data_IF_036853272058
#
_entry.id   IF_036853272058
#
_cell.length_a   1.000
_cell.length_b   1.000
_cell.length_c   1.000
_cell.angle_alpha   90.00
_cell.angle_beta   90.00
_cell.angle_gamma   90.00
#
_symmetry.space_group_name_H-M   'P 1'
#
loop_
_entity.id
_entity.type
_entity.pdbx_description
1 polymer ?
#
# COMPACT_ATOMS: atom_id res chain seq x y z
N UNK A 1 -25.63 12.61 12.99
CA UNK A 1 -24.55 11.41 11.82
C UNK A 1 -25.19 10.46 11.74
N UNK A 2 -25.91 9.65 10.42
CA UNK A 2 -26.57 8.46 10.15
C UNK A 2 -24.86 7.64 9.99
N UNK A 3 -25.03 6.63 10.36
CA UNK A 3 -23.39 5.54 10.55
C UNK A 3 -24.29 4.59 9.44
N UNK A 4 -24.20 5.03 8.56
CA UNK A 4 -24.62 4.03 7.43
C UNK A 4 -23.79 3.03 6.80
N UNK A 5 -23.57 1.64 6.93
CA UNK A 5 -22.58 0.69 6.62
C UNK A 5 -22.61 0.77 4.68
N UNK A 6 -21.20 0.66 4.40
CA UNK A 6 -20.92 0.39 2.92
C UNK A 6 -21.82 -1.12 2.66
N UNK A 7 -21.87 -1.19 1.20
CA UNK A 7 -22.06 -2.59 0.55
C UNK A 7 -21.15 -2.44 -0.29
N UNK A 8 -20.67 -3.89 -0.13
CA UNK A 8 -19.74 -4.85 -0.14
C UNK A 8 -20.24 -5.22 -1.70
N UNK A 9 -19.41 -4.91 -2.86
CA UNK A 9 -19.71 -5.29 -4.44
C UNK A 9 -19.31 -6.44 -4.64
N UNK A 10 -17.81 -6.49 -3.92
CA UNK A 10 -16.70 -7.54 -5.17
C UNK A 10 -15.50 -7.53 -4.15
N UNK A 11 -14.61 -8.52 -4.82
CA UNK A 11 -13.28 -8.62 -3.92
C UNK A 11 -12.34 -8.93 -5.72
N UNK A 12 -11.22 -8.38 -5.32
CA UNK A 12 -10.43 -8.62 -6.88
C UNK A 12 -9.55 -8.99 -6.42
N UNK A 13 -9.03 -10.18 -6.72
CA UNK A 13 -7.37 -10.99 -5.87
C UNK A 13 -6.43 -10.95 -7.63
N UNK A 14 -5.35 -10.36 -6.36
CA UNK A 14 -3.89 -10.67 -7.64
C UNK A 14 -3.40 -11.87 -7.25
N UNK A 15 -2.90 -12.48 -7.50
CA UNK A 15 -1.87 -13.16 -6.88
C UNK A 15 -0.82 -13.76 -7.74
N UNK A 16 0.19 -14.37 -8.00
CA UNK A 16 1.59 -14.83 -8.08
C UNK A 16 2.94 -15.20 -7.19
N UNK A 17 3.86 -15.25 -7.86
CA UNK A 17 4.82 -15.45 -7.54
C UNK A 17 5.75 -13.91 -7.29
N UNK A 18 6.59 -14.19 -6.33
CA UNK A 18 7.26 -12.58 -5.94
C UNK A 18 8.67 -13.27 -6.21
N UNK A 19 10.07 -13.06 -7.36
CA UNK A 19 10.84 -13.64 -7.03
C UNK A 19 12.47 -12.88 -7.06
N UNK A 20 13.29 -12.78 -6.32
CA UNK A 20 14.42 -12.56 -5.70
C UNK A 20 15.69 -12.17 -6.48
N UNK A 21 15.43 -11.01 -7.50
CA UNK A 21 16.55 -11.02 -8.43
C UNK A 21 18.14 -10.76 -8.18
N UNK A 22 18.04 -9.66 -7.23
CA UNK A 22 19.37 -9.50 -6.71
C UNK A 22 18.74 -9.56 -4.65
N UNK A 23 19.70 -10.00 -4.43
CA UNK A 23 19.51 -10.28 -2.46
C UNK A 23 18.94 -9.41 -1.98
N UNK A 24 18.11 -10.02 -0.77
CA UNK A 24 17.24 -8.95 -0.50
C UNK A 24 17.14 -8.33 1.05
N UNK A 25 16.87 -6.94 1.45
CA UNK A 25 16.66 -7.28 3.26
C UNK A 25 15.52 -6.95 3.73
N UNK A 26 15.32 -7.66 4.36
CA UNK A 26 13.97 -6.63 5.20
C UNK A 26 14.01 -7.15 6.45
N UNK A 27 14.72 -6.44 7.20
CA UNK A 27 14.78 -5.65 8.80
C UNK A 27 13.63 -6.04 9.66
N UNK A 28 13.61 -6.43 10.88
CA UNK A 28 12.61 -6.67 11.77
C UNK A 28 12.47 -5.45 12.56
N UNK A 29 12.87 -4.60 12.69
CA UNK A 29 13.46 -3.35 13.55
C UNK A 29 13.45 -3.57 14.84
N UNK A 30 14.66 -3.06 15.17
CA UNK A 30 14.45 -3.52 16.83
C UNK A 30 16.16 -3.98 17.26
N UNK A 31 17.27 -2.85 17.58
CA UNK A 31 18.52 -2.84 17.68
C UNK A 31 18.63 -4.37 18.69
N UNK A 32 17.64 -5.76 18.59
CA UNK A 32 18.17 -6.48 19.45
C UNK A 32 19.73 -7.10 19.13
N UNK A 33 20.80 -6.25 19.76
CA UNK A 33 22.06 -6.95 20.08
C UNK A 33 22.31 -7.85 20.84
N UNK A 34 21.94 -8.86 19.87
CA UNK A 34 22.37 -10.39 20.78
C UNK A 34 23.68 -9.70 20.87
N UNK A 35 24.25 -10.95 22.26
CA UNK A 35 26.32 -10.55 21.99
C UNK A 35 26.21 -11.56 21.14
N UNK A 36 27.12 -10.77 20.09
CA UNK A 36 27.94 -11.46 19.20
C UNK A 36 27.58 -11.84 18.03
N UNK A 37 25.70 -10.96 17.96
CA UNK A 37 24.86 -11.60 16.88
C UNK A 37 24.95 -10.40 15.44
N UNK A 38 24.12 -11.32 14.66
CA UNK A 38 24.08 -9.98 13.35
C UNK A 38 23.69 -8.47 13.57
N UNK A 39 24.25 -7.75 13.00
CA UNK A 39 23.71 -6.20 12.93
C UNK A 39 22.33 -5.88 12.60
N UNK A 40 22.13 -6.15 11.56
CA UNK A 40 20.89 -6.65 10.86
C UNK A 40 20.42 -7.73 10.64
N UNK A 41 19.15 -8.58 10.95
CA UNK A 41 18.77 -9.64 10.97
C UNK A 41 17.90 -9.32 9.68
N UNK A 42 17.49 -10.60 9.14
CA UNK A 42 16.22 -10.78 7.94
C UNK A 42 15.06 -11.22 9.19
N UNK A 43 13.83 -10.16 8.64
CA UNK A 43 12.55 -10.84 9.80
C UNK A 43 12.03 -12.39 9.14
N UNK A 44 11.95 -13.23 9.86
CA UNK A 44 11.44 -14.43 10.08
C UNK A 44 10.36 -15.12 10.62
N UNK A 45 9.61 -15.89 10.01
CA UNK A 45 8.17 -16.51 10.48
C UNK A 45 8.55 -17.27 11.98
N UNK A 46 8.62 -16.81 12.99
CA UNK A 46 8.20 -17.55 14.69
C UNK A 46 7.89 -18.72 14.00
N UNK A 47 7.11 -19.74 14.03
CA UNK A 47 7.02 -21.36 13.64
C UNK A 47 7.69 -21.91 12.69
N UNK A 48 7.97 -21.20 11.17
CA UNK A 48 8.87 -22.22 10.75
C UNK A 48 10.22 -21.33 10.51
N UNK A 49 10.67 -20.30 10.81
CA UNK A 49 11.98 -19.70 10.77
C UNK A 49 12.56 -19.58 9.68
N UNK A 50 11.67 -19.21 8.68
CA UNK A 50 11.80 -19.32 7.19
C UNK A 50 11.73 -17.25 7.28
N UNK A 51 12.67 -17.38 6.11
CA UNK A 51 12.49 -15.60 5.90
C UNK A 51 11.09 -15.43 5.24
N UNK A 52 10.17 -14.58 5.40
CA UNK A 52 9.34 -14.01 4.52
C UNK A 52 9.33 -12.27 3.99
N UNK A 53 8.30 -11.81 3.43
CA UNK A 53 7.91 -10.60 3.60
C UNK A 53 6.91 -10.06 3.95
N UNK A 54 6.85 -9.39 4.84
CA UNK A 54 5.41 -8.34 5.53
C UNK A 54 4.46 -7.57 4.26
N UNK A 55 3.56 -8.36 4.02
CA UNK A 55 2.54 -7.87 3.40
C UNK A 55 2.31 -5.70 3.53
N UNK A 56 2.61 -5.33 5.09
CA UNK A 56 3.35 -4.05 5.05
C UNK A 56 4.07 -3.32 4.38
N UNK A 57 5.16 -4.39 4.21
CA UNK A 57 6.58 -3.59 3.62
C UNK A 57 6.19 -3.54 2.55
N UNK A 58 5.48 -4.83 1.56
CA UNK A 58 5.33 -4.50 0.06
C UNK A 58 4.29 -3.54 0.08
N UNK A 59 3.13 -3.38 0.63
CA UNK A 59 1.82 -2.25 0.77
C UNK A 59 2.58 -0.65 0.85
N UNK A 60 3.36 -0.60 2.41
CA UNK A 60 4.15 0.40 2.16
C UNK A 60 4.87 0.81 1.28
N UNK A 61 5.68 -0.08 0.45
CA UNK A 61 6.38 0.28 -0.96
C UNK A 61 5.88 0.47 -2.27
N UNK A 62 4.61 0.03 -2.07
CA UNK A 62 3.75 0.42 -3.51
C UNK A 62 2.91 1.73 -3.30
N UNK A 63 2.79 2.24 -2.05
CA UNK A 63 1.96 3.18 -1.66
C UNK A 63 3.25 4.35 -2.17
N UNK A 64 4.12 4.38 -1.60
CA UNK A 64 5.19 5.39 -1.94
C UNK A 64 5.84 5.31 -3.14
N UNK A 65 5.66 4.58 -4.21
CA UNK A 65 6.16 4.49 -5.70
C UNK A 65 4.58 5.25 -6.20
N UNK A 66 3.44 5.12 -5.98
CA UNK A 66 2.03 5.70 -6.30
C UNK A 66 1.89 7.29 -5.63
N UNK A 67 2.41 7.56 -4.45
CA UNK A 67 2.65 8.79 -3.94
C UNK A 67 3.33 9.77 -4.46
N UNK A 68 4.25 9.25 -5.61
CA UNK A 68 5.81 9.75 -6.31
C UNK A 68 4.95 10.09 -7.84
N UNK A 69 4.43 8.98 -7.91
CA UNK A 69 4.11 8.84 -9.26
C UNK A 69 2.65 10.00 -9.64
N UNK A 70 2.04 10.13 -8.42
CA UNK A 70 0.57 10.75 -8.60
C UNK A 70 1.14 12.54 -7.67
N UNK A 71 2.48 12.77 -7.67
CA UNK A 71 2.97 14.18 -7.18
C UNK A 71 2.28 14.19 -6.17
N UNK A 72 1.94 13.82 -4.61
CA UNK A 72 1.45 13.75 -3.65
C UNK A 72 2.72 14.67 -3.21
N UNK A 73 2.01 16.09 -2.08
CA UNK A 73 2.84 16.55 -1.48
C UNK A 73 2.92 15.90 -0.06
N UNK A 74 4.02 15.66 0.60
CA UNK A 74 4.72 15.63 2.02
C UNK A 74 3.42 16.56 2.98
N UNK A 75 2.94 16.06 3.51
CA UNK A 75 1.78 16.62 4.35
C UNK A 75 2.30 15.82 6.30
N UNK A 76 2.75 15.14 6.38
CA UNK A 76 2.59 14.21 7.69
C UNK A 76 3.95 13.88 7.76
N UNK A 77 3.95 13.81 8.98
CA UNK A 77 5.48 13.59 9.27
C UNK A 77 5.18 12.07 10.31
N UNK A 78 5.69 11.10 10.11
CA UNK A 78 5.97 9.73 11.01
C UNK A 78 6.84 9.77 11.87
N UNK A 79 6.96 8.63 11.98
CA UNK A 79 8.11 8.21 13.16
C UNK A 79 9.80 7.84 12.34
N UNK A 80 10.78 8.22 13.32
CA UNK A 80 12.24 7.90 13.39
C UNK A 80 12.13 8.53 11.87
N UNK A 81 11.70 9.84 11.63
CA UNK A 81 12.34 10.84 10.71
C UNK A 81 11.63 10.67 9.12
N UNK A 82 10.28 9.54 9.46
CA UNK A 82 9.76 9.10 7.83
C UNK A 82 8.70 10.64 7.75
N UNK A 83 8.36 10.99 6.56
CA UNK A 83 7.64 11.70 6.04
C UNK A 83 6.53 11.03 4.77
N UNK A 84 5.24 11.68 4.71
CA UNK A 84 4.56 10.76 3.66
C UNK A 84 3.10 11.66 4.12
N UNK A 85 2.64 11.43 2.69
CA UNK A 85 1.00 12.21 2.17
C UNK A 85 -0.04 11.17 2.86
N UNK A 86 -1.02 12.12 3.44
CA UNK A 86 -1.79 11.53 4.20
C UNK A 86 -3.29 12.78 3.37
N UNK A 87 -4.55 12.28 3.60
CA UNK A 87 -5.61 12.85 2.74
C UNK A 87 -5.91 12.93 4.18
N UNK A 88 -6.25 13.99 4.87
CA UNK A 88 -6.59 14.38 6.43
C UNK A 88 -7.86 14.01 6.83
N UNK A 89 -8.89 14.56 5.64
CA UNK A 89 -10.17 14.12 5.74
C UNK A 89 -10.59 13.49 4.60
N UNK A 90 -12.05 12.73 4.55
CA UNK A 90 -12.76 12.07 3.33
C UNK A 90 -12.63 13.23 2.49
N UNK A 91 -12.90 14.44 2.35
CA UNK A 91 -13.10 16.29 1.28
C UNK A 91 -12.07 16.73 1.24
N UNK A 92 -11.42 16.86 0.28
CA UNK A 92 -10.69 18.11 0.22
C UNK A 92 -10.48 19.33 1.73
N UNK A 93 -9.13 19.43 1.44
CA UNK A 93 -8.82 20.32 2.68
C UNK A 93 -7.56 21.01 2.86
N UNK A 94 -7.03 21.25 4.17
CA UNK A 94 -5.46 22.01 4.03
C UNK A 94 -4.64 21.44 5.49
N UNK A 95 -3.61 20.80 5.64
CA UNK A 95 -2.70 20.13 6.71
C UNK A 95 -2.21 21.81 6.77
N UNK A 96 -1.76 21.81 8.01
CA UNK A 96 -1.17 22.49 9.00
C UNK A 96 0.04 22.13 9.74
N UNK A 97 1.00 21.89 9.31
CA UNK A 97 2.50 21.51 9.54
C UNK A 97 2.84 22.19 10.72
N UNK A 98 2.48 23.43 11.26
CA UNK A 98 2.66 24.25 12.07
C UNK A 98 2.68 25.55 11.89
N UNK A 99 2.68 26.69 13.19
CA UNK A 99 2.36 28.03 13.60
C UNK A 99 3.18 28.90 12.39
N UNK A 100 4.13 28.31 11.55
CA UNK A 100 4.74 29.47 10.39
C UNK A 100 5.30 28.72 9.06
N UNK A 101 3.84 27.44 9.14
CA UNK A 101 4.34 26.39 7.52
C UNK A 101 3.16 26.84 6.88
N UNK A 102 2.73 27.45 5.09
CA UNK A 102 1.94 27.53 4.62
C UNK A 102 1.03 26.19 4.78
N UNK A 103 -0.16 26.65 5.15
CA UNK A 103 -1.01 24.93 4.85
C UNK A 103 -1.09 24.58 3.77
N UNK A 104 -0.66 23.01 3.74
CA UNK A 104 -0.34 21.89 2.14
C UNK A 104 -1.84 21.47 2.08
N UNK A 105 -2.24 22.41 0.67
CA UNK A 105 -3.41 21.21 0.17
C UNK A 105 -2.97 19.74 -0.10
N UNK A 106 -4.11 19.41 0.46
CA UNK A 106 -4.59 17.45 0.00
C UNK A 106 -5.94 17.36 -0.23
N UNK A 107 -5.93 15.96 -1.37
CA UNK A 107 -7.11 16.13 -1.83
C UNK A 107 -7.49 14.89 -1.22
N UNK A 108 -9.04 14.83 -0.60
CA UNK A 108 -9.94 14.23 -0.13
C UNK A 108 -10.12 12.60 -0.12
N UNK A 109 -9.89 11.81 1.00
CA UNK A 109 -9.91 10.43 0.76
C UNK A 109 -10.80 9.64 -0.22
N UNK A 110 -12.14 9.97 -0.33
CA UNK A 110 -13.12 9.36 -1.31
C UNK A 110 -11.88 9.97 -3.11
N UNK A 111 -12.00 10.53 -3.27
CA UNK A 111 -11.16 11.10 -4.80
C UNK A 111 -10.01 10.92 -4.66
N UNK A 112 -8.84 10.58 -3.62
CA UNK A 112 -7.26 11.02 -3.76
C UNK A 112 -7.38 8.87 -4.32
N UNK A 113 -6.74 8.70 -5.34
CA UNK A 113 -6.38 7.11 -5.93
C UNK A 113 -5.45 6.64 -4.94
N UNK A 114 -4.17 7.30 -4.20
CA UNK A 114 -3.60 7.09 -3.50
C UNK A 114 -4.21 6.50 -2.20
N UNK A 115 -5.62 7.30 -1.23
CA UNK A 115 -5.86 7.29 -0.12
C UNK A 115 -7.11 6.23 -0.27
N UNK A 116 -7.63 6.33 -1.12
CA UNK A 116 -8.63 5.20 -1.54
C UNK A 116 -8.75 3.38 -1.93
N UNK A 117 -6.90 3.90 -1.93
CA UNK A 117 -6.35 2.47 -2.00
C UNK A 117 -5.65 1.63 -0.99
N UNK A 118 -5.28 2.91 -0.47
CA UNK A 118 -4.08 2.27 0.73
C UNK A 118 -4.43 2.75 2.37
N UNK A 119 -5.98 3.62 2.13
CA UNK A 119 -6.33 3.87 3.30
C UNK A 119 -5.82 5.29 4.07
N UNK A 120 -6.63 6.15 4.28
CA UNK A 120 -6.15 7.16 5.34
C UNK A 120 -6.50 7.31 6.77
N UNK A 121 -5.64 8.04 7.76
CA UNK A 121 -6.19 8.15 9.40
C UNK A 121 -7.04 9.08 9.44
N UNK A 122 -6.77 10.10 8.63
CA UNK A 122 -7.38 11.31 9.05
C UNK A 122 -6.96 12.22 10.22
N UNK A 123 -6.66 13.14 10.01
CA UNK A 123 -6.42 14.32 11.20
C UNK A 123 -6.98 15.34 11.37
N UNK A 124 -6.51 16.49 12.35
CA UNK A 124 -7.43 17.51 12.54
C UNK A 124 -6.88 18.93 11.23
N UNK A 125 -7.17 18.96 10.59
CA UNK A 125 -7.16 19.92 9.10
C UNK A 125 -8.47 20.91 9.33
N UNK A 126 -7.74 21.81 8.35
CA UNK A 126 -8.44 22.80 7.66
C UNK A 126 -9.71 22.21 6.24
N UNK A 127 -11.05 22.64 6.90
CA UNK A 127 -11.93 21.77 6.00
C UNK A 127 -13.23 23.39 5.52
N UNK A 128 -13.77 23.23 4.29
CA UNK A 128 -14.79 24.00 4.12
C UNK A 128 -16.36 24.27 5.12
N UNK A 129 -16.48 25.19 5.69
CA UNK A 129 -17.63 25.18 6.95
C UNK A 129 -18.67 24.38 6.45
N UNK A 130 -18.83 24.90 5.38
CA UNK A 130 -20.04 24.28 4.79
C UNK A 130 -20.18 22.80 4.53
N UNK A 131 -19.39 21.93 4.55
CA UNK A 131 -19.10 20.44 4.80
C UNK A 131 -18.52 20.24 6.09
N UNK A 132 -17.79 21.05 7.04
CA UNK A 132 -18.18 20.77 8.18
C UNK A 132 -19.80 20.95 8.84
N UNK A 133 -20.96 21.56 8.25
CA UNK A 133 -21.44 21.99 8.74
C UNK A 133 -22.94 21.35 8.29
N UNK A 134 -22.65 20.68 6.92
CA UNK A 134 -23.14 19.39 6.32
C UNK A 134 -23.51 18.08 6.98
N UNK A 135 -21.93 17.88 7.16
CA UNK A 135 -21.57 16.61 7.51
C UNK A 135 -21.86 16.58 9.28
N UNK A 136 -22.11 17.82 9.73
CA UNK A 136 -21.83 17.90 11.55
C UNK A 136 -20.30 17.30 11.93
N UNK A 137 -19.65 17.78 11.84
CA UNK A 137 -18.53 17.64 12.14
C UNK A 137 -17.86 18.36 13.57
N UNK A 138 -16.93 17.71 14.01
CA UNK A 138 -16.64 18.44 15.54
C UNK A 138 -15.59 19.19 15.10
N UNK A 139 -15.76 20.83 15.03
CA UNK A 139 -14.95 22.01 14.89
C UNK A 139 -14.06 21.67 16.57
N UNK A 140 -12.69 21.97 15.99
CA UNK A 140 -11.76 21.87 17.24
C UNK A 140 -11.35 23.12 17.62
N UNK A 141 -12.14 23.21 19.17
CA UNK A 141 -11.39 23.99 19.83
C UNK A 141 -10.25 24.81 20.48
N UNK A 142 -9.59 25.71 19.65
CA UNK A 142 -8.43 26.32 19.76
C UNK A 142 -8.94 27.75 19.36
N UNK A 143 -8.43 28.23 20.00
CA UNK A 143 -8.70 29.66 20.24
C UNK A 143 -7.61 30.41 19.45
N UNK A 144 -6.98 29.85 18.66
CA UNK A 144 -5.73 30.01 17.98
C UNK A 144 -6.24 29.98 16.57
N UNK A 145 -6.98 28.91 16.09
CA UNK A 145 -7.55 28.34 15.23
C UNK A 145 -9.16 29.02 14.58
N UNK A 146 -9.17 29.85 14.40
CA UNK A 146 -10.23 31.10 13.98
C UNK A 146 -10.44 30.85 12.34
N UNK A 147 -12.13 30.54 12.27
CA UNK A 147 -12.02 30.40 10.81
C UNK A 147 -11.31 31.47 9.52
N UNK A 148 -11.00 30.78 8.33
CA UNK A 148 -9.97 31.49 7.69
C UNK A 148 -10.57 31.35 5.90
N UNK A 149 -10.69 32.56 5.26
CA UNK A 149 -11.12 32.97 3.67
C UNK A 149 -9.87 32.60 2.89
N UNK A 150 -8.55 32.77 3.63
CA UNK A 150 -7.89 32.85 2.62
C UNK A 150 -6.66 32.14 1.93
N UNK A 151 -7.41 30.27 2.16
CA UNK A 151 -6.54 29.68 1.88
C UNK A 151 -7.28 28.94 0.63
N UNK A 152 -7.98 29.59 -0.11
CA UNK A 152 -8.80 29.81 -1.64
C UNK A 152 -8.68 31.12 -1.84
N UNK A 153 -8.27 31.14 -3.71
CA UNK A 153 -8.70 32.88 -4.41
C UNK A 153 -10.48 32.85 -4.24
N UNK A 154 -11.27 31.44 -4.22
CA UNK A 154 -12.90 31.79 -4.05
C UNK A 154 -13.27 32.36 -3.35
N UNK A 155 -12.57 32.72 -1.93
CA UNK A 155 -12.62 32.84 -0.40
C UNK A 155 -13.95 32.50 0.40
N UNK A 156 -13.91 31.25 0.00
CA UNK A 156 -14.89 30.60 0.83
C UNK A 156 -14.11 30.29 2.17
N UNK A 157 -14.96 30.46 2.98
CA UNK A 157 -14.67 29.73 4.78
C UNK A 157 -14.49 28.84 5.01
N UNK A 158 -13.30 28.36 5.67
CA UNK A 158 -12.55 27.23 6.15
C UNK A 158 -12.57 27.26 7.96
N UNK A 159 -12.74 26.13 8.32
CA UNK A 159 -12.70 25.78 9.64
C UNK A 159 -11.39 24.74 9.85
N UNK A 160 -11.02 25.25 11.57
CA UNK A 160 -10.36 23.65 11.79
C UNK A 160 -11.60 22.67 12.41
N UNK A 161 -11.14 21.46 11.70
CA UNK A 161 -11.96 20.46 12.47
C UNK A 161 -11.02 19.01 12.72
N UNK A 162 -11.82 18.23 13.25
CA UNK A 162 -11.50 16.80 12.76
C UNK A 162 -11.54 15.79 12.01
N UNK A 163 -10.85 15.36 11.09
CA UNK A 163 -10.58 15.22 9.63
C UNK A 163 -11.18 13.93 10.07
N UNK A 164 -11.31 12.70 9.62
CA UNK A 164 -12.39 11.32 9.09
C UNK A 164 -11.41 10.33 8.58
N UNK A 165 -10.84 9.38 8.99
CA UNK A 165 -10.64 7.69 8.60
C UNK A 165 -10.84 7.50 7.59
N UNK A 166 -10.17 7.09 6.13
CA UNK A 166 -10.71 6.13 5.29
C UNK A 166 -10.21 4.84 5.35
N UNK A 167 -10.87 3.40 5.56
CA UNK A 167 -9.89 2.71 5.40
C UNK A 167 -9.32 2.31 4.09
N UNK A 168 -8.52 1.31 4.34
CA UNK A 168 -8.11 0.85 3.04
C UNK A 168 -8.57 0.10 2.33
N UNK A 169 -8.53 -0.12 0.84
CA UNK A 169 -9.71 -0.89 0.20
C UNK A 169 -8.70 -2.26 -0.15
N UNK A 170 -7.04 -2.06 -0.30
CA UNK A 170 -6.33 -2.62 -0.25
C UNK A 170 -5.98 -3.85 0.81
N UNK A 171 -5.43 -5.03 1.12
CA UNK A 171 -5.25 -5.89 1.76
C UNK A 171 -4.02 -6.63 0.96
N UNK A 172 -2.66 -6.30 1.41
CA UNK A 172 -1.69 -6.97 1.04
C UNK A 172 -0.89 -8.48 1.79
N UNK A 173 -1.08 -9.36 1.89
CA UNK A 173 -1.10 -10.55 2.29
C UNK A 173 0.46 -10.69 2.56
N UNK A 174 1.34 -11.51 3.55
CA UNK A 174 2.03 -11.74 4.13
C UNK A 174 3.23 -12.88 2.64
N UNK A 175 3.66 -13.00 2.58
CA UNK A 175 4.42 -13.78 1.38
C UNK A 175 5.43 -14.58 1.92
N UNK A 176 5.42 -15.57 1.95
CA UNK A 176 5.87 -16.86 2.42
C UNK A 176 6.94 -17.41 1.58
N UNK A 177 8.16 -18.09 1.73
CA UNK A 177 8.65 -18.92 0.94
C UNK A 177 8.39 -20.14 0.19
N UNK A 178 8.34 -20.16 -1.03
CA UNK A 178 7.68 -21.17 -1.93
C UNK A 178 8.83 -22.21 -2.03
N UNK A 179 10.14 -22.12 -2.17
CA UNK A 179 11.23 -22.62 -2.62
C UNK A 179 12.22 -23.08 -1.13
N UNK A 180 11.66 -22.97 0.10
CA UNK A 180 12.04 -23.44 1.19
C UNK A 180 13.52 -24.45 1.37
N UNK A 181 13.23 -25.67 0.47
CA UNK A 181 13.76 -26.98 0.50
C UNK A 181 15.09 -26.83 -0.12
N UNK A 182 15.40 -25.97 -1.01
CA UNK A 182 16.14 -25.47 -2.10
C UNK A 182 16.94 -24.70 -1.04
N UNK A 183 17.02 -23.30 -0.88
CA UNK A 183 17.25 -22.57 -0.27
C UNK A 183 18.34 -23.02 1.57
N UNK A 184 17.47 -24.68 1.93
CA UNK A 184 18.22 -24.90 3.12
C UNK A 184 19.49 -25.70 2.91
N UNK A 185 19.52 -26.33 1.32
CA UNK A 185 20.40 -27.15 1.18
C UNK A 185 21.81 -26.18 0.86
N UNK A 186 21.56 -24.87 0.64
CA UNK A 186 23.09 -23.59 0.10
C UNK A 186 23.67 -23.60 1.49
N UNK A 187 25.26 -23.71 1.20
CA UNK A 187 25.42 -23.36 2.48
C UNK A 187 26.45 -21.86 2.05
N UNK A 188 25.67 -21.10 2.72
CA UNK A 188 25.94 -19.82 2.54
C UNK A 188 26.06 -19.25 3.94
N UNK A 189 26.32 -19.97 5.31
CA UNK A 189 26.93 -19.74 6.36
C UNK A 189 25.63 -18.77 7.31
N UNK A 190 24.63 -19.30 6.93
CA UNK A 190 22.96 -18.87 7.49
C UNK A 190 22.19 -19.66 6.88
N UNK A 191 21.13 -19.94 7.66
CA UNK A 191 19.72 -20.72 7.85
C UNK A 191 19.00 -20.25 6.28
N UNK A 192 18.69 -20.79 5.45
CA UNK A 192 18.49 -20.07 4.02
C UNK A 192 18.63 -18.44 3.89
N UNK A 193 19.76 -18.23 4.29
CA UNK A 193 20.05 -16.61 4.28
C UNK A 193 21.41 -16.83 3.82
N UNK A 194 21.76 -15.35 3.23
CA UNK A 194 23.51 -15.29 2.95
C UNK A 194 24.00 -14.27 3.97
N UNK A 195 25.24 -14.37 4.28
CA UNK A 195 25.93 -13.26 4.93
C UNK A 195 26.32 -12.29 3.22
N UNK A 196 26.18 -10.82 3.14
CA UNK A 196 27.11 -10.17 2.89
C UNK A 196 27.71 -9.07 3.32
N UNK A 197 28.64 -8.79 3.34
CA UNK A 197 29.80 -7.76 3.86
C UNK A 197 29.86 -6.70 2.90
N UNK A 198 29.51 -5.51 3.53
CA UNK A 198 29.63 -4.07 2.89
C UNK A 198 30.74 -3.59 3.64
N UNK A 199 31.45 -3.05 3.07
CA UNK A 199 32.83 -1.80 2.99
C UNK A 199 32.42 -0.03 3.30
N UNK A 200 32.38 0.45 4.11
CA UNK A 200 32.15 1.78 4.40
C UNK A 200 34.15 1.87 3.86
N UNK A 201 34.25 2.62 3.01
CA UNK A 201 35.67 3.51 2.80
C UNK A 201 35.48 4.45 3.24
N UNK A 202 36.68 5.33 4.21
CA UNK A 202 37.80 6.07 4.11
C UNK A 202 38.14 6.38 2.85
N UNK A 203 37.82 8.02 2.18
CA UNK A 203 37.62 8.78 1.17
C UNK A 203 39.29 9.56 1.28
N UNK A 204 39.94 9.55 1.66
CA UNK A 204 41.04 9.94 2.40
C UNK A 204 42.13 9.01 2.89
N UNK A 205 42.20 8.14 3.69
CA UNK A 205 42.63 7.29 4.19
C UNK A 205 42.44 5.92 3.27
N UNK A 206 41.83 5.25 2.58
CA UNK A 206 41.36 4.45 1.74
C UNK A 206 40.76 3.17 2.68
N UNK A 207 41.45 3.44 4.21
CA UNK A 207 40.60 2.46 5.36
C UNK A 207 39.27 2.24 5.19
N UNK A 208 39.01 0.59 5.25
CA UNK A 208 38.11 -0.27 5.36
C UNK A 208 37.39 -0.16 5.94
N UNK A 209 35.72 -0.23 6.21
CA UNK A 209 35.13 -0.68 7.81
C UNK A 209 34.43 -1.45 7.35
N UNK A 210 34.59 -2.66 7.42
CA UNK A 210 33.56 -3.55 7.34
C UNK A 210 32.42 -3.85 8.10
N UNK A 211 31.40 -4.19 7.36
CA UNK A 211 29.87 -4.55 7.94
C UNK A 211 29.14 -5.60 7.43
N UNK A 212 28.86 -6.32 8.58
CA UNK A 212 27.68 -7.47 7.86
C UNK A 212 26.51 -7.73 8.01
N UNK A 213 26.08 -8.05 6.76
CA UNK A 213 24.02 -7.66 6.73
C UNK A 213 23.72 -9.23 6.21
N UNK A 214 22.96 -9.78 7.05
CA UNK A 214 21.97 -10.66 6.70
C UNK A 214 21.28 -10.19 5.00
N UNK A 215 21.01 -10.66 4.31
CA UNK A 215 19.78 -11.63 3.11
C UNK A 215 19.80 -12.56 2.58
N UNK A 216 18.10 -11.99 2.34
CA UNK A 216 17.76 -13.41 1.39
C UNK A 216 18.70 -13.31 0.19
N UNK A 217 18.56 -14.51 -0.08
CA UNK A 217 19.33 -15.32 -1.47
C UNK A 217 19.04 -15.14 -2.88
N UNK A 218 19.97 -14.46 -3.93
CA UNK A 218 19.13 -14.53 -4.70
C UNK A 218 18.53 -15.74 -5.55
N UNK A 219 17.28 -15.63 -6.31
CA UNK A 219 16.29 -16.74 -6.71
C UNK A 219 15.55 -17.23 -5.83
N UNK A 220 15.83 -16.68 -4.44
CA UNK A 220 14.44 -16.96 -3.53
C UNK A 220 12.67 -16.62 -4.31
N UNK A 221 12.20 -17.47 -3.91
CA UNK A 221 10.91 -17.47 -4.26
C UNK A 221 9.69 -17.55 -3.03
N UNK A 222 8.98 -16.63 -3.14
CA UNK A 222 7.70 -16.18 -1.83
C UNK A 222 6.32 -15.60 -2.89
N UNK A 223 5.33 -16.48 -2.32
CA UNK A 223 4.05 -16.70 -2.69
C UNK A 223 3.65 -15.04 -2.68
N UNK A 224 2.80 -14.69 -3.32
CA UNK A 224 2.24 -12.96 -3.71
C UNK A 224 0.78 -12.93 -3.37
N UNK A 225 0.13 -11.96 -2.59
CA UNK A 225 -1.37 -12.18 -3.17
C UNK A 225 -1.74 -10.83 -2.60
N UNK A 226 -2.66 -10.11 -3.07
CA UNK A 226 -3.49 -9.06 -3.33
C UNK A 226 -4.93 -8.90 -3.32
N UNK A 227 -5.67 -8.10 -2.27
CA UNK A 227 -7.29 -8.10 -2.26
C UNK A 227 -7.41 -6.89 -2.42
N UNK A 228 -8.21 -6.48 -3.42
CA UNK A 228 -8.71 -5.10 -3.69
C UNK A 228 -10.44 -5.67 -3.32
N UNK A 229 -11.00 -4.18 -1.92
CA UNK A 229 -12.32 -5.12 -2.18
C UNK A 229 -12.47 -3.77 -2.49
N UNK A 230 -14.13 -3.64 -4.04
CA UNK A 230 -15.29 -3.20 -4.01
C UNK A 230 -16.37 -2.90 -3.31
N UNK A 231 -16.28 -1.80 -2.78
CA UNK A 231 -17.67 -1.55 -2.23
C UNK A 231 -18.34 -0.37 -2.30
N UNK A 232 -19.44 0.42 -2.36
CA UNK A 232 -20.42 1.18 -2.14
C UNK A 232 -20.86 1.97 -1.49
N UNK A 233 -21.29 3.20 -1.51
CA UNK A 233 -22.00 4.25 -0.47
C UNK A 233 -23.33 3.62 -0.04
N UNK A 234 -24.29 3.21 -1.01
CA UNK A 234 -25.28 3.05 -1.33
C UNK A 234 -25.83 1.75 -2.47
N UNK A 235 -27.34 1.57 -2.69
CA UNK A 235 -27.15 0.72 -3.96
C UNK A 235 -28.13 1.22 -4.92
N UNK A 236 -28.08 2.51 -5.17
CA UNK A 236 -28.09 2.96 -6.42
C UNK A 236 -26.94 2.58 -7.27
N UNK A 237 -27.90 2.84 -8.78
CA UNK A 237 -26.96 2.08 -9.76
C UNK A 237 -25.96 3.38 -10.46
N UNK A 238 -25.63 4.20 -9.82
CA UNK A 238 -24.81 5.46 -10.33
C UNK A 238 -24.32 5.04 -8.76
N UNK A 239 -23.86 4.78 -8.34
CA UNK A 239 -22.86 4.52 -7.32
C UNK A 239 -22.36 3.68 -7.29
N UNK A 240 -22.69 2.47 -7.72
CA UNK A 240 -22.63 1.06 -8.04
C UNK A 240 -21.44 1.40 -9.24
N UNK A 241 -21.79 1.69 -10.16
CA UNK A 241 -21.10 2.19 -11.84
C UNK A 241 -20.11 2.64 -11.29
N UNK A 242 -20.07 4.19 -10.03
CA UNK A 242 -18.86 4.88 -9.44
C UNK A 242 -17.95 3.79 -8.95
N UNK A 243 -18.17 3.38 -8.73
CA UNK A 243 -17.60 2.43 -7.60
C UNK A 243 -16.54 1.39 -8.17
N UNK A 244 -17.48 0.97 -9.26
CA UNK A 244 -16.74 -0.05 -10.29
C UNK A 244 -15.93 1.09 -11.54
N UNK A 245 -16.11 1.87 -11.26
CA UNK A 245 -15.35 2.92 -12.65
C UNK A 245 -13.64 3.11 -11.15
N UNK A 246 -14.17 3.30 -10.12
CA UNK A 246 -13.16 3.79 -9.35
C UNK A 246 -11.94 2.76 -8.91
N UNK A 247 -12.48 1.60 -9.23
CA UNK A 247 -12.05 0.22 -9.00
C UNK A 247 -10.63 -0.02 -10.23
N UNK A 248 -11.69 0.03 -11.40
CA UNK A 248 -10.79 0.11 -12.65
C UNK A 248 -9.73 0.85 -12.13
N UNK A 249 -10.03 2.03 -12.36
CA UNK A 249 -8.58 3.39 -11.93
C UNK A 249 -7.75 2.55 -11.21
N UNK A 250 -7.87 1.83 -10.07
CA UNK A 250 -7.18 1.72 -9.05
C UNK A 250 -6.51 0.78 -9.29
N UNK A 251 -7.31 -0.47 -9.44
CA UNK A 251 -6.77 -1.36 -10.58
C UNK A 251 -5.39 -1.06 -11.28
N UNK A 252 -5.23 0.02 -12.41
CA UNK A 252 -4.44 0.43 -13.23
C UNK A 252 -3.19 0.98 -12.40
N UNK A 253 -3.59 1.69 -11.76
CA UNK A 253 -2.75 2.27 -10.60
C UNK A 253 -1.58 1.14 -9.74
N UNK A 254 -2.26 0.18 -9.54
CA UNK A 254 -1.54 -0.68 -8.55
C UNK A 254 -0.88 -1.49 -9.59
N UNK A 255 -1.67 -1.86 -10.61
CA UNK A 255 -0.39 -2.47 -11.71
C UNK A 255 0.64 -1.80 -12.02
N UNK A 256 0.42 -0.54 -12.22
CA UNK A 256 1.75 1.07 -12.57
C UNK A 256 2.41 0.16 -11.44
N UNK A 257 2.08 0.84 -10.04
CA UNK A 257 3.32 0.45 -8.94
C UNK A 257 4.19 -0.83 -8.59
N UNK A 258 3.30 -2.17 -9.06
CA UNK A 258 4.17 -3.20 -9.08
C UNK A 258 5.20 -3.29 -10.54
N UNK A 259 4.87 -2.56 -11.47
CA UNK A 259 5.58 -2.33 -13.01
C UNK A 259 7.13 -1.55 -12.70
N UNK A 260 6.77 -0.69 -11.89
CA UNK A 260 7.54 0.21 -11.36
C UNK A 260 8.68 -0.12 -9.78
N UNK A 261 7.64 -0.98 -9.73
CA UNK A 261 8.29 -2.00 -7.92
C UNK A 261 9.35 -2.71 -8.57
N UNK A 262 9.09 -3.25 -9.84
CA UNK A 262 10.09 -3.86 -10.65
C UNK A 262 11.32 -3.16 -11.10
N UNK A 263 11.08 -2.52 -11.52
CA UNK A 263 12.69 -1.05 -11.71
C UNK A 263 13.64 -0.23 -10.37
N UNK A 264 12.32 -0.54 -9.08
CA UNK A 264 12.81 0.30 -7.91
C UNK A 264 13.38 -1.49 -7.57
N UNK A 265 13.65 -0.81 -5.72
CA UNK A 265 14.29 -1.79 -4.99
C UNK A 265 12.91 -2.10 -3.74
N UNK A 266 13.04 -3.37 -3.46
CA UNK A 266 11.72 -3.87 -1.99
C UNK A 266 13.05 -3.98 -1.01
N UNK A 267 12.53 -3.54 0.36
CA UNK A 267 13.37 -3.33 1.27
C UNK A 267 14.66 -2.57 1.67
N UNK A 268 15.35 -2.34 2.24
CA UNK A 268 16.81 -1.74 2.68
C UNK A 268 17.82 -2.45 1.72
N UNK A 269 18.53 -1.14 1.39
CA UNK A 269 20.36 -1.06 0.71
C UNK A 269 19.79 -1.39 -1.07
N UNK A 270 18.37 -0.57 -1.56
CA UNK A 270 17.88 -1.34 -2.88
C UNK A 270 19.51 -0.22 -3.50
N UNK A 271 19.90 1.19 -3.33
CA UNK A 271 21.08 2.03 -3.64
C UNK A 271 22.31 1.05 -4.07
N UNK A 272 22.32 0.18 -3.30
CA UNK A 272 23.69 -0.58 -2.90
C UNK A 272 23.46 -1.93 -3.62
N UNK A 273 22.40 -1.92 -4.64
CA UNK A 273 22.15 -3.14 -5.55
C UNK A 273 20.73 -4.25 -5.02
N UNK A 274 20.28 -4.09 -3.62
CA UNK A 274 19.81 -5.34 -2.87
C UNK A 274 18.37 -5.15 -3.40
N UNK A 275 17.86 -5.87 -3.15
CA UNK A 275 16.25 -5.66 -3.48
C UNK A 275 15.26 -5.51 -5.02
N UNK A 276 16.34 -6.14 -5.64
CA UNK A 276 15.24 -6.20 -7.33
C UNK A 276 14.42 -7.42 -7.12
N UNK A 277 13.59 -7.10 -7.34
CA UNK A 277 12.06 -8.38 -7.30
C UNK A 277 11.12 -8.58 -8.61
N UNK A 278 11.31 -9.61 -9.27
CA UNK A 278 10.19 -9.49 -10.14
C UNK A 278 9.10 -10.39 -9.55
N UNK A 279 7.74 -10.10 -10.58
CA UNK A 279 6.58 -11.13 -10.62
C UNK A 279 6.23 -12.21 -11.16
N UNK A 280 5.97 -12.99 -11.58
CA UNK A 280 5.53 -14.00 -12.23
C UNK A 280 4.47 -14.81 -11.93
N UNK A 281 4.30 -15.53 -13.11
CA UNK A 281 2.20 -16.49 -12.55
C UNK A 281 1.45 -15.96 -12.06
N UNK A 282 1.13 -14.57 -12.60
CA UNK A 282 0.16 -13.36 -12.13
C UNK A 282 -1.37 -13.69 -12.74
N UNK A 283 -1.97 -13.77 -11.38
CA UNK A 283 -3.78 -14.58 -11.55
C UNK A 283 -4.31 -13.58 -11.14
N UNK A 284 -5.29 -13.10 -12.02
CA UNK A 284 -6.68 -12.58 -11.85
C UNK A 284 -7.81 -13.01 -11.55
N UNK A 285 -8.84 -13.14 -10.27
CA UNK A 285 -9.63 -13.03 -10.30
C UNK A 285 -10.47 -12.17 -9.22
N UNK A 286 -12.41 -12.23 -9.89
CA UNK A 286 -13.07 -10.83 -9.38
C UNK A 286 -14.08 -12.28 -8.86
N UNK A 287 -14.60 -12.21 -7.73
CA UNK A 287 -15.50 -12.70 -6.81
C UNK A 287 -17.03 -11.07 -6.31
N UNK A 288 -17.67 -11.69 -7.16
CA UNK A 288 -19.11 -10.93 -7.20
C UNK A 288 -19.81 -11.43 -5.98
N UNK A 289 -20.36 -10.23 -4.87
CA UNK A 289 -21.08 -10.49 -3.87
C UNK A 289 -22.25 -9.58 -3.90
N UNK A 290 -22.75 -9.16 -5.43
CA UNK A 290 -23.84 -8.70 -5.45
C UNK A 290 -25.08 -9.54 -5.20
N UNK A 291 -24.94 -10.29 -5.88
CA UNK A 291 -26.30 -11.62 -5.76
C UNK A 291 -26.45 -12.14 -4.21
N UNK A 292 -25.28 -12.26 -3.53
CA UNK A 292 -25.22 -12.69 -2.29
C UNK A 292 -26.33 -12.23 -1.05
N UNK A 293 -25.86 -10.43 -1.41
CA UNK A 293 -26.91 -9.69 -0.47
C UNK A 293 -28.26 -9.49 -0.99
N UNK A 294 -28.73 -10.03 -2.27
CA UNK A 294 -29.97 -10.02 -2.27
C UNK A 294 -31.32 -10.86 -2.23
N UNK A 295 -30.63 -12.54 -1.68
CA UNK A 295 -31.76 -13.59 -1.33
C UNK A 295 -31.93 -13.48 0.47
N UNK A 296 -33.16 -13.31 0.29
CA UNK A 296 -34.15 -13.64 1.54
C UNK A 296 -34.31 -15.51 1.64
N UNK A 297 -33.56 -15.88 0.72
CA UNK A 297 -33.72 -17.66 1.10
C UNK A 297 -32.70 -18.57 1.68
N UNK A 298 -33.21 -20.01 2.57
CA UNK A 298 -32.33 -20.42 2.59
C UNK A 298 -31.29 -21.10 2.43
N UNK A 299 -30.55 -20.64 1.18
CA UNK A 299 -29.76 -22.04 0.48
C UNK A 299 -28.76 -20.64 0.56
N UNK A 300 -27.22 -21.36 0.45
CA UNK A 300 -26.14 -20.87 0.65
C UNK A 300 -26.03 -20.23 -0.76
N UNK A 301 -26.03 -19.28 -1.63
CA UNK A 301 -25.20 -19.03 -2.57
C UNK A 301 -23.89 -18.42 -2.97
N UNK A 302 -23.43 -18.92 -3.86
CA UNK A 302 -21.83 -19.20 -3.36
C UNK A 302 -21.58 -17.66 -4.73
N UNK A 303 -20.78 -16.84 -4.38
CA UNK A 303 -19.99 -15.87 -5.11
C UNK A 303 -19.54 -15.87 -6.76
N UNK A 304 -20.67 -15.57 -7.64
CA UNK A 304 -19.77 -15.63 -8.66
C UNK A 304 -18.45 -15.30 -9.38
N UNK A 305 -17.79 -16.48 -10.22
CA UNK A 305 -16.11 -16.31 -10.13
C UNK A 305 -16.18 -15.61 -11.50
N UNK A 306 -15.49 -14.64 -11.46
CA UNK A 306 -14.46 -14.11 -12.66
C UNK A 306 -13.29 -14.30 -13.19
N UNK A 307 -12.35 -15.29 -13.96
CA UNK A 307 -11.00 -14.99 -13.67
C UNK A 307 -10.65 -15.31 -15.28
N UNK A 308 -8.92 -15.16 -15.36
CA UNK A 308 -8.53 -14.60 -16.90
C UNK A 308 -8.35 -16.76 -16.45
N UNK A 309 -8.29 -17.25 -17.92
CA UNK A 309 -8.55 -17.97 -18.88
C UNK A 309 -6.80 -19.37 -18.07
N UNK A 310 -5.77 -18.16 -17.86
CA UNK A 310 -4.50 -19.06 -17.97
C UNK A 310 -3.83 -17.50 -17.33
N UNK A 311 -2.78 -18.03 -16.41
CA UNK A 311 -1.98 -16.69 -15.06
C UNK A 311 -1.06 -16.07 -16.55
N UNK A 312 -0.42 -14.74 -16.22
CA UNK A 312 0.23 -13.95 -16.74
C UNK A 312 1.68 -14.26 -16.42
N UNK A 313 2.27 -15.21 -17.30
CA UNK A 313 3.65 -15.46 -17.17
C UNK A 313 4.55 -14.11 -16.31
N UNK A 314 4.56 -13.34 -16.49
CA UNK A 314 5.23 -11.95 -16.12
C UNK A 314 4.66 -10.45 -16.33
N UNK A 315 5.12 -9.58 -15.90
CA UNK A 315 4.22 -8.18 -15.65
C UNK A 315 4.77 -7.43 -17.12
N UNK A 316 5.81 -7.91 -18.05
CA UNK A 316 5.80 -7.35 -19.30
C UNK A 316 4.41 -7.64 -20.33
N UNK A 317 3.86 -8.77 -19.63
CA UNK A 317 2.71 -8.85 -20.57
C UNK A 317 1.28 -8.22 -19.89
N UNK A 318 1.68 -7.69 -18.68
CA UNK A 318 0.31 -6.83 -18.29
C UNK A 318 -0.71 -6.31 -19.13
N UNK A 319 0.43 -4.95 -20.16
CA UNK A 319 -0.21 -3.73 -21.15
C UNK A 319 -1.20 -4.82 -22.47
N UNK A 320 -0.70 -6.24 -22.64
CA UNK A 320 -1.49 -6.69 -23.64
C UNK A 320 -2.59 -7.40 -23.11
N UNK A 321 -2.52 -8.08 -21.55
CA UNK A 321 -3.88 -8.17 -20.88
C UNK A 321 -4.46 -7.07 -20.28
N UNK A 322 -4.63 -5.95 -20.31
CA UNK A 322 -5.12 -4.91 -19.36
C UNK A 322 -6.41 -4.82 -19.26
N UNK A 323 -7.13 -5.07 -20.68
CA UNK A 323 -8.49 -5.10 -20.92
C UNK A 323 -9.23 -6.23 -20.50
N UNK A 324 -8.44 -7.14 -21.02
CA UNK A 324 -8.94 -8.83 -20.02
C UNK A 324 -9.34 -8.13 -19.17
N UNK A 325 -8.12 -8.01 -17.98
CA UNK A 325 -8.37 -8.05 -16.66
C UNK A 325 -9.10 -6.90 -15.87
N UNK A 326 -9.48 -5.72 -16.69
CA UNK A 326 -10.32 -4.82 -16.32
C UNK A 326 -11.66 -5.38 -16.34
N UNK A 327 -11.87 -6.55 -17.69
CA UNK A 327 -13.31 -7.16 -17.66
C UNK A 327 -13.48 -7.91 -17.11
N UNK A 328 -13.00 -8.39 -16.09
CA UNK A 328 -13.00 -9.34 -14.61
C UNK A 328 -14.17 -8.44 -13.73
N UNK A 329 -14.06 -7.12 -13.58
CA UNK A 329 -14.96 -6.09 -12.77
C UNK A 329 -16.36 -6.09 -13.43
N UNK A 330 -17.65 -6.24 -13.55
CA UNK A 330 -18.76 -6.26 -13.65
C UNK A 330 -19.02 -4.33 -14.52
N UNK A 331 -19.78 -4.60 -15.46
CA UNK A 331 -20.23 -3.46 -16.00
C UNK A 331 -21.75 -3.06 -15.21
N UNK A 332 -22.41 -1.90 -15.27
CA UNK A 332 -23.51 -1.62 -14.28
C UNK A 332 -24.68 -1.70 -15.44
#
# INVERSE_FOLDING_TARGET
MMMQQKFLLGKLFIKGELVVETGLHIGGGGENLDIGGLDKPVIRDPLTRQPYIPGSSLKGKLRSILERLEGKPINRKGGSGTYRYESDDLEDGYTELGQNTAPIKFTGARNCPVSRVFGSTGNNCWLKTSIIDSEGLDRVNDLRKLPRTDLEESGEEFSYAKGRNSPAHLIVRDCHLLNASRLEKIDTGLYMTEWKFENGLDRITAAANPRQIERVPKGARFDFEMVYTVESENKSAEDVAKSLNDARTDLKNLLQAIFILEDDALGGHGSRGYGKVSFENLLFHYRDYRLVSSNQNTILVLPSHNALEAPIENTSKLPEKFNEIQDLLPTV
#
